data_IF_061815339108
#
_entry.id   IF_061815339108
#
_cell.length_a   1.000
_cell.length_b   1.000
_cell.length_c   1.000
_cell.angle_alpha   90.00
_cell.angle_beta   90.00
_cell.angle_gamma   90.00
#
_symmetry.space_group_name_H-M   'P 1'
#
loop_
_entity.id
_entity.type
_entity.pdbx_description
1 polymer ?
#
# COMPACT_ATOMS: atom_id res chain seq x y z
N UNK A 1 28.56 50.41 -3.03
CA UNK A 1 28.51 48.82 -3.65
C UNK A 1 28.37 47.62 -2.62
N UNK A 2 28.40 47.95 -1.47
CA UNK A 2 28.45 47.21 -0.31
C UNK A 2 26.84 46.51 0.07
N UNK A 3 25.65 47.41 -0.39
CA UNK A 3 24.66 46.62 -0.37
C UNK A 3 24.28 45.88 -1.53
N UNK A 4 24.79 46.25 -2.48
CA UNK A 4 24.66 45.30 -3.61
C UNK A 4 25.12 43.46 -4.08
N UNK A 5 26.50 43.35 -3.04
CA UNK A 5 27.27 42.60 -2.58
C UNK A 5 26.29 41.48 -1.61
N UNK A 6 25.64 42.03 -0.80
CA UNK A 6 25.12 41.57 -0.23
C UNK A 6 23.84 40.86 -0.32
N UNK A 7 22.69 41.77 -1.19
CA UNK A 7 22.11 40.92 -1.78
C UNK A 7 22.32 40.49 -3.25
N UNK A 8 23.09 40.14 -3.80
CA UNK A 8 23.66 39.50 -4.30
C UNK A 8 24.40 38.04 -3.51
N UNK A 9 24.38 37.83 -2.29
CA UNK A 9 24.77 36.35 -1.68
C UNK A 9 23.72 36.15 -0.81
N UNK A 10 22.50 37.08 -1.11
CA UNK A 10 21.35 36.22 -0.11
C UNK A 10 20.65 35.46 -1.45
N UNK A 11 20.74 36.35 -2.54
CA UNK A 11 20.19 35.52 -3.63
C UNK A 11 20.70 33.91 -4.10
N UNK A 12 22.01 34.03 -3.74
CA UNK A 12 22.92 32.68 -4.06
C UNK A 12 22.40 31.77 -3.01
N UNK A 13 21.99 32.19 -1.64
CA UNK A 13 21.69 31.53 -0.51
C UNK A 13 20.41 30.93 -0.64
N UNK A 14 19.57 31.44 -1.58
CA UNK A 14 18.21 31.36 -1.76
C UNK A 14 17.99 29.92 -2.55
N UNK A 15 19.19 29.74 -3.32
CA UNK A 15 18.91 29.20 -4.16
C UNK A 15 19.08 27.58 -4.20
N UNK A 16 19.66 27.40 -3.08
CA UNK A 16 20.73 25.96 -2.37
C UNK A 16 19.25 25.28 -1.51
N UNK A 17 18.21 25.60 -1.51
CA UNK A 17 17.53 25.01 -0.74
C UNK A 17 16.32 24.20 -1.56
N UNK A 18 16.31 23.83 -3.04
CA UNK A 18 15.41 23.23 -3.66
C UNK A 18 16.08 21.46 -4.23
N UNK A 19 16.84 21.21 -3.58
CA UNK A 19 17.17 19.73 -3.24
C UNK A 19 16.25 19.34 -2.50
N UNK A 20 15.12 18.94 -3.78
CA UNK A 20 13.72 18.28 -3.20
C UNK A 20 14.66 16.81 -3.26
N UNK A 21 14.60 16.25 -2.08
CA UNK A 21 14.82 14.41 -2.25
C UNK A 21 13.41 14.25 -3.28
N UNK A 22 13.84 13.62 -4.37
CA UNK A 22 12.95 12.52 -4.82
C UNK A 22 13.64 11.14 -4.76
N UNK A 23 12.58 10.66 -3.84
CA UNK A 23 12.87 9.39 -3.59
C UNK A 23 12.90 8.73 -4.77
N UNK A 24 13.87 7.83 -5.49
CA UNK A 24 13.74 6.95 -6.60
C UNK A 24 12.82 5.85 -6.34
N UNK A 25 11.94 5.28 -7.68
CA UNK A 25 11.13 4.32 -7.68
C UNK A 25 11.88 3.11 -7.17
N UNK A 26 12.64 2.56 -7.47
CA UNK A 26 14.13 1.88 -7.12
C UNK A 26 14.03 1.86 -5.89
N UNK A 27 14.73 2.58 -5.00
CA UNK A 27 14.55 2.44 -3.56
C UNK A 27 13.20 2.45 -2.89
N UNK A 28 11.71 2.67 -3.67
CA UNK A 28 10.76 2.69 -2.95
C UNK A 28 10.41 1.05 -3.07
N UNK A 29 10.30 0.51 -4.38
CA UNK A 29 10.09 -0.79 -4.61
C UNK A 29 10.67 -1.67 -3.14
N UNK A 30 12.19 -1.63 -3.14
CA UNK A 30 12.84 -2.49 -2.00
C UNK A 30 12.38 -2.28 -1.44
N UNK A 31 12.11 -0.90 -0.50
CA UNK A 31 11.53 -0.65 0.63
C UNK A 31 9.87 -1.69 1.02
N UNK A 32 9.33 -1.28 -0.02
CA UNK A 32 8.47 -1.92 -0.01
C UNK A 32 8.27 -3.56 0.05
N UNK A 33 9.05 -4.22 -0.56
CA UNK A 33 8.87 -5.54 -0.25
C UNK A 33 9.26 -5.92 1.09
N UNK A 34 10.58 -5.52 1.59
CA UNK A 34 10.56 -5.37 2.53
C UNK A 34 10.36 -4.89 4.32
N UNK A 35 9.41 -3.94 3.77
CA UNK A 35 7.71 -3.62 4.79
C UNK A 35 6.50 -4.63 4.62
N UNK A 36 6.71 -4.83 3.86
CA UNK A 36 4.76 -5.82 3.61
C UNK A 36 5.69 -7.26 4.56
N UNK A 37 7.00 -7.62 3.56
CA UNK A 37 7.09 -9.13 4.50
C UNK A 37 7.07 -8.80 6.13
N UNK A 38 7.76 -8.00 6.59
CA UNK A 38 7.81 -7.46 8.09
C UNK A 38 6.41 -7.64 8.39
N UNK A 39 5.35 -6.55 7.91
CA UNK A 39 3.96 -6.64 8.31
C UNK A 39 3.34 -7.99 8.11
N UNK A 40 3.55 -9.28 7.28
CA UNK A 40 2.92 -10.29 6.99
C UNK A 40 3.68 -11.43 8.30
N UNK A 41 4.92 -11.14 8.36
CA UNK A 41 5.60 -11.68 9.48
C UNK A 41 4.88 -11.77 11.08
N UNK A 42 4.54 -10.23 11.11
CA UNK A 42 4.51 -9.49 12.65
C UNK A 42 2.54 -10.08 13.11
N UNK A 43 2.67 -10.22 14.29
CA UNK A 43 1.05 -10.23 14.56
C UNK A 43 0.30 -9.57 14.03
N UNK A 44 -0.60 -10.12 13.84
CA UNK A 44 -2.08 -9.36 13.12
C UNK A 44 -2.37 -7.69 14.41
N UNK A 45 -2.37 -6.61 13.58
CA UNK A 45 -2.71 -5.86 14.47
C UNK A 45 -4.50 -6.36 15.04
N UNK A 46 -4.80 -5.55 16.13
CA UNK A 46 -6.45 -5.84 17.04
C UNK A 46 -7.37 -5.19 16.04
N UNK A 47 -8.28 -6.13 16.05
CA UNK A 47 -9.58 -5.50 15.32
C UNK A 47 -10.16 -4.24 15.89
N UNK A 48 -10.70 -3.10 15.25
CA UNK A 48 -11.34 -2.10 15.94
C UNK A 48 -12.62 -1.48 14.86
N UNK A 49 -12.50 -2.48 14.10
CA UNK A 49 -13.87 -2.20 12.98
C UNK A 49 -14.80 -3.64 12.88
N UNK A 50 -16.31 -3.58 12.57
CA UNK A 50 -16.69 -4.85 12.52
C UNK A 50 -17.56 -4.48 11.11
N UNK A 51 -17.79 -4.99 9.77
CA UNK A 51 -19.32 -5.16 9.06
C UNK A 51 -19.84 -6.56 8.88
N UNK A 52 -20.85 -6.59 8.82
CA UNK A 52 -21.38 -7.85 8.59
C UNK A 52 -20.63 -8.95 9.52
N UNK A 53 -20.11 -10.21 8.93
CA UNK A 53 -19.77 -11.21 9.73
C UNK A 53 -17.76 -11.15 10.01
N UNK A 54 -17.56 -10.13 9.43
CA UNK A 54 -15.95 -9.13 9.01
C UNK A 54 -15.63 -8.73 10.62
N UNK A 55 -14.46 -8.71 11.19
CA UNK A 55 -13.69 -7.80 11.72
C UNK A 55 -12.31 -7.23 11.25
N UNK A 56 -12.14 -5.94 11.61
CA UNK A 56 -10.94 -5.82 10.67
C UNK A 56 -10.40 -4.68 11.48
N UNK A 57 -8.95 -4.50 11.11
CA UNK A 57 -8.26 -3.23 11.72
C UNK A 57 -8.54 -1.68 10.62
N UNK A 58 -8.96 -0.86 11.11
CA UNK A 58 -8.31 0.17 10.05
C UNK A 58 -7.62 1.59 11.05
N UNK A 59 -6.84 1.75 10.30
CA UNK A 59 -5.69 3.06 10.30
C UNK A 59 -6.53 3.98 11.09
N UNK A 60 -6.24 5.39 12.18
CA UNK A 60 -7.12 6.07 12.50
C UNK A 60 -7.29 7.13 11.39
N UNK A 61 -6.24 6.87 10.60
CA UNK A 61 -5.75 8.20 9.49
C UNK A 61 -6.99 7.34 8.28
N UNK A 62 -7.48 6.43 8.16
CA UNK A 62 -8.91 6.16 7.75
C UNK A 62 -10.07 5.76 7.43
N UNK A 63 -10.83 6.65 6.73
CA UNK A 63 -12.17 6.22 6.92
C UNK A 63 -12.97 5.64 6.44
N UNK A 64 -13.91 4.76 6.91
CA UNK A 64 -14.82 4.38 6.01
C UNK A 64 -15.80 5.38 5.07
N UNK A 65 -15.58 4.80 3.77
CA UNK A 65 -16.69 5.75 2.65
C UNK A 65 -17.57 4.98 1.85
N UNK A 66 -17.53 4.01 2.34
CA UNK A 66 -18.36 3.29 1.21
C UNK A 66 -18.65 1.55 1.86
N UNK A 67 -19.95 1.04 1.96
CA UNK A 67 -19.90 -0.91 2.74
C UNK A 67 -20.91 -1.35 1.63
N UNK A 68 -20.57 -2.26 1.12
CA UNK A 68 -21.12 -3.17 0.27
C UNK A 68 -20.95 -4.64 0.44
N UNK A 69 -21.27 -5.57 -0.16
CA UNK A 69 -21.22 -7.06 -0.38
C UNK A 69 -20.13 -6.96 -0.27
N UNK A 70 -19.63 -8.06 0.37
CA UNK A 70 -18.20 -8.30 0.16
C UNK A 70 -16.94 -6.95 0.15
N UNK A 71 -17.19 -6.16 0.06
CA UNK A 71 -16.33 -4.73 -0.73
C UNK A 71 -16.70 -3.59 0.45
N UNK A 72 -15.76 -2.88 1.38
CA UNK A 72 -15.30 -2.04 1.67
C UNK A 72 -14.57 -0.96 0.90
N UNK A 73 -15.01 0.43 1.05
CA UNK A 73 -13.93 1.12 0.31
C UNK A 73 -13.44 1.92 1.69
N UNK A 74 -12.40 2.31 1.67
CA UNK A 74 -11.88 3.33 2.41
C UNK A 74 -10.94 4.55 2.15
N UNK A 75 -11.26 5.88 3.04
CA UNK A 75 -10.08 6.70 2.12
C UNK A 75 -9.15 7.06 3.01
N UNK A 76 -8.51 7.53 2.83
CA UNK A 76 -7.30 8.37 3.45
C UNK A 76 -6.70 9.77 2.77
N UNK A 77 -6.77 10.79 3.03
CA UNK A 77 -6.84 12.18 2.31
C UNK A 77 -7.98 11.76 0.99
N UNK A 78 -7.41 11.57 -0.06
CA UNK A 78 -7.93 11.78 -1.11
C UNK A 78 -7.73 10.18 -2.17
N UNK A 79 -6.94 9.45 -1.16
CA UNK A 79 -6.64 8.24 -1.89
C UNK A 79 -7.98 7.13 -1.26
N UNK A 80 -8.20 6.70 -2.20
CA UNK A 80 -9.23 5.03 -2.28
C UNK A 80 -8.12 3.74 -1.94
N UNK A 81 -9.14 3.01 -0.97
CA UNK A 81 -8.67 1.70 -0.84
C UNK A 81 -9.75 0.71 -0.80
N UNK A 82 -10.08 -0.25 -1.93
CA UNK A 82 -10.85 -1.30 -2.01
C UNK A 82 -10.89 -2.67 -1.21
N UNK A 83 -11.45 -3.01 -0.03
CA UNK A 83 -10.96 -4.17 0.06
C UNK A 83 -12.31 -5.04 -0.02
N UNK A 84 -11.73 -6.49 -0.52
CA UNK A 84 -12.96 -7.55 -1.11
C UNK A 84 -12.66 -8.50 -0.50
N UNK A 85 -13.57 -9.34 0.32
CA UNK A 85 -13.16 -10.34 1.53
C UNK A 85 -14.40 -11.48 0.66
N UNK A 86 -13.66 -12.71 0.49
CA UNK A 86 -14.65 -14.00 -0.24
C UNK A 86 -14.47 -14.94 1.69
N UNK A 87 -15.23 -14.59 2.04
CA UNK A 87 -15.36 -15.43 3.47
C UNK A 87 -15.77 -16.88 3.14
N UNK A 88 -15.62 -17.35 1.71
CA UNK A 88 -15.42 -19.24 1.20
C UNK A 88 -14.15 -19.66 0.69
N UNK A 89 -13.32 -17.99 0.69
CA UNK A 89 -11.79 -18.89 1.07
C UNK A 89 -10.98 -18.71 2.03
N UNK A 90 -9.90 -19.70 2.29
CA UNK A 90 -8.97 -19.86 3.33
C UNK A 90 -7.96 -18.97 3.42
N UNK A 91 -7.32 -18.62 4.65
CA UNK A 91 -5.91 -17.63 4.10
C UNK A 91 -5.03 -18.29 3.36
N UNK A 92 -5.12 -19.54 3.40
CA UNK A 92 -3.51 -19.75 2.81
C UNK A 92 -3.87 -20.45 0.99
N UNK A 93 -5.32 -19.92 0.92
CA UNK A 93 -5.96 -19.76 -0.49
C UNK A 93 -4.86 -19.31 -1.71
N UNK A 94 -4.81 -19.76 -2.83
CA UNK A 94 -3.67 -18.90 -3.67
C UNK A 94 -4.89 -18.62 -5.13
N UNK A 95 -6.28 -18.85 -4.85
CA UNK A 95 -7.26 -18.70 -5.79
C UNK A 95 -7.44 -16.94 -6.66
N UNK A 96 -7.48 -16.02 -5.43
CA UNK A 96 -7.60 -14.53 -5.88
C UNK A 96 -6.35 -14.52 -6.42
N UNK A 97 -5.03 -14.69 -5.42
CA UNK A 97 -3.94 -14.36 -6.28
C UNK A 97 -3.66 -14.60 -7.83
N UNK A 98 -3.98 -16.21 -8.10
CA UNK A 98 -3.96 -16.85 -9.37
C UNK A 98 -4.71 -15.97 -10.50
N UNK A 99 -6.28 -15.37 -9.85
CA UNK A 99 -6.68 -13.68 -10.47
C UNK A 99 -5.78 -13.33 -10.88
N UNK A 100 -5.26 -12.42 -10.32
CA UNK A 100 -4.01 -11.40 -10.67
C UNK A 100 -3.53 -11.30 -11.85
N UNK A 101 -3.38 -12.93 -12.50
CA UNK A 101 -2.77 -13.29 -13.87
C UNK A 101 -1.27 -13.35 -13.48
N UNK A 102 -0.72 -13.70 -14.77
CA UNK A 102 0.86 -13.65 -14.75
C UNK A 102 1.96 -12.46 -14.49
N UNK A 103 2.79 -12.27 -13.77
CA UNK A 103 3.55 -11.25 -13.74
C UNK A 103 4.03 -10.49 -15.10
N UNK A 104 3.82 -9.37 -15.05
CA UNK A 104 3.89 -8.45 -16.85
C UNK A 104 5.06 -7.63 -16.60
N UNK A 105 5.37 -7.19 -17.97
CA UNK A 105 6.83 -5.58 -18.08
C UNK A 105 6.59 -4.78 -17.14
N UNK A 106 5.00 -4.50 -16.60
CA UNK A 106 4.49 -3.13 -16.03
C UNK A 106 5.15 -3.35 -14.56
N UNK A 107 5.33 -4.86 -13.74
CA UNK A 107 5.21 -4.67 -12.31
C UNK A 107 6.26 -4.74 -11.88
N UNK A 108 6.36 -4.13 -11.63
CA UNK A 108 7.23 -3.46 -10.46
C UNK A 108 8.02 -4.49 -8.94
N UNK A 109 6.64 -4.71 -8.42
CA UNK A 109 6.70 -5.90 -7.55
C UNK A 109 5.44 -6.80 -8.10
N UNK A 110 5.62 -8.22 -7.46
CA UNK A 110 5.08 -9.23 -7.60
C UNK A 110 5.99 -10.56 -7.23
N UNK A 111 5.62 -10.27 -5.66
CA UNK A 111 6.15 -11.23 -4.73
C UNK A 111 4.82 -11.79 -3.81
N UNK A 112 5.37 -13.04 -3.21
CA UNK A 112 4.49 -13.71 -2.59
C UNK A 112 5.19 -14.24 -1.43
N UNK A 113 4.39 -14.48 0.18
CA UNK A 113 4.95 -14.46 1.24
C UNK A 113 4.20 -16.03 1.97
N UNK A 114 4.96 -16.83 2.20
CA UNK A 114 3.64 -17.94 2.71
C UNK A 114 4.73 -18.42 4.34
N UNK A 115 3.61 -18.78 5.23
CA UNK A 115 3.36 -19.73 6.76
C UNK A 115 2.84 -20.58 6.77
N UNK A 116 2.88 -21.36 7.63
CA UNK A 116 1.91 -22.79 7.86
C UNK A 116 0.50 -22.37 7.32
N UNK A 117 -0.18 -21.73 7.92
CA UNK A 117 -1.58 -21.13 7.28
C UNK A 117 -2.00 -20.09 6.81
N UNK A 118 -1.30 -19.50 5.98
CA UNK A 118 -1.37 -18.39 5.29
C UNK A 118 -0.93 -18.27 4.03
N UNK A 119 -1.01 -16.99 3.13
CA UNK A 119 -0.55 -17.26 1.71
C UNK A 119 -0.68 -15.58 1.28
N UNK A 120 0.29 -15.19 1.89
CA UNK A 120 0.07 -13.34 1.16
C UNK A 120 0.63 -13.12 -0.18
N UNK A 121 0.62 -12.00 -0.62
CA UNK A 121 0.76 -11.47 -2.11
C UNK A 121 1.00 -10.01 -2.07
N UNK A 122 1.72 -9.82 -2.37
CA UNK A 122 1.83 -8.00 -3.48
C UNK A 122 1.81 -7.97 -4.76
N UNK A 123 1.40 -7.08 -5.48
CA UNK A 123 1.89 -6.16 -6.67
C UNK A 123 1.70 -5.23 -7.04
N UNK A 124 2.77 -4.52 -7.63
CA UNK A 124 2.72 -3.29 -8.02
C UNK A 124 2.98 -2.77 -9.17
N UNK A 125 1.67 -2.41 -9.60
CA UNK A 125 2.45 -2.43 -11.62
C UNK A 125 1.64 -0.79 -11.91
N UNK A 126 2.67 -0.44 -12.58
CA UNK A 126 2.53 0.84 -13.44
C UNK A 126 1.38 1.36 -14.19
N UNK A 127 0.75 1.84 -13.82
CA UNK A 127 -1.00 2.21 -14.75
C UNK A 127 -0.59 2.92 -15.91
N UNK A 128 -0.30 4.60 -15.59
CA UNK A 128 0.08 5.51 -15.95
C UNK A 128 1.45 6.22 -15.43
N UNK A 129 2.22 7.07 -16.11
CA UNK A 129 2.98 8.13 -15.46
C UNK A 129 2.97 8.40 -13.90
N UNK A 130 3.99 8.09 -13.29
CA UNK A 130 3.60 8.21 -11.96
C UNK A 130 2.26 8.01 -11.25
N UNK A 131 1.52 6.81 -11.56
CA UNK A 131 0.50 6.47 -10.99
C UNK A 131 0.74 4.97 -11.13
N UNK A 132 0.82 4.32 -9.54
CA UNK A 132 0.77 2.87 -9.70
C UNK A 132 -0.49 2.13 -9.06
N UNK A 133 -0.47 1.00 -9.09
CA UNK A 133 -1.77 0.13 -8.90
C UNK A 133 -0.94 -0.67 -7.58
N UNK A 134 -1.26 -0.45 -6.38
CA UNK A 134 -1.02 -1.06 -5.18
C UNK A 134 -2.20 -2.50 -5.13
N UNK A 135 -1.65 -3.89 -4.73
CA UNK A 135 -2.51 -4.72 -4.57
C UNK A 135 -1.91 -5.56 -3.51
N UNK A 136 -2.51 -5.85 -2.45
CA UNK A 136 -1.84 -6.66 -1.23
C UNK A 136 -2.91 -7.52 -0.92
N UNK A 137 -2.64 -8.83 -0.58
CA UNK A 137 -3.97 -9.83 -0.15
C UNK A 137 -3.33 -10.94 0.44
N UNK A 138 -4.21 -11.74 1.38
CA UNK A 138 -4.26 -13.02 2.45
C UNK A 138 -5.20 -13.81 1.81
N UNK A 139 -4.94 -14.43 0.87
CA UNK A 139 -6.04 -15.87 0.59
C UNK A 139 -7.04 -15.35 0.44
N UNK A 140 -8.44 -15.14 0.30
CA UNK A 140 -9.75 -15.11 -0.49
C UNK A 140 -9.94 -13.29 0.03
N UNK A 141 -8.98 -12.80 0.36
CA UNK A 141 -8.77 -11.03 1.15
C UNK A 141 -7.59 -10.29 0.14
N UNK A 142 -8.40 -9.29 -0.71
CA UNK A 142 -7.66 -8.34 -1.53
C UNK A 142 -7.87 -7.32 -1.32
N UNK A 143 -6.96 -6.36 -1.20
CA UNK A 143 -7.15 -4.70 -1.18
C UNK A 143 -6.38 -3.88 -1.81
N UNK A 144 -6.56 -3.29 -2.81
CA UNK A 144 -6.22 -2.42 -3.76
C UNK A 144 -6.29 -0.86 -3.70
N UNK A 145 -5.53 -0.29 -3.99
CA UNK A 145 -5.40 1.29 -4.02
C UNK A 145 -4.67 1.67 -5.64
N UNK A 146 -4.58 3.17 -6.04
CA UNK A 146 -4.00 3.51 -6.75
C UNK A 146 -3.05 4.87 -5.81
N UNK A 147 -2.05 4.61 -6.11
CA UNK A 147 -0.74 5.41 -5.67
C UNK A 147 0.15 5.98 -6.27
N UNK A 148 1.16 7.20 -6.10
CA UNK A 148 1.92 7.83 -6.28
C UNK A 148 3.51 7.34 -6.32
N UNK A 149 4.22 7.47 -6.41
CA UNK A 149 5.67 6.12 -6.10
C UNK A 149 5.81 6.55 -5.09
N UNK A 150 6.12 7.44 -4.54
CA UNK A 150 6.65 8.05 -2.96
C UNK A 150 5.55 7.34 -2.24
N UNK A 151 4.49 7.39 -2.27
CA UNK A 151 3.35 6.51 -1.42
C UNK A 151 3.10 4.76 -1.20
N UNK A 152 3.78 4.30 -2.62
CA UNK A 152 3.66 2.75 -2.28
C UNK A 152 3.96 2.16 -1.33
N UNK A 153 4.82 2.50 -1.12
CA UNK A 153 5.52 1.20 0.37
C UNK A 153 5.15 1.79 1.41
N UNK A 154 4.25 3.16 1.86
CA UNK A 154 3.42 3.42 2.72
C UNK A 154 2.43 2.82 2.68
N UNK A 155 1.46 2.55 1.84
CA UNK A 155 0.55 2.03 1.52
C UNK A 155 0.33 0.63 1.54
N UNK A 156 1.21 0.00 0.96
CA UNK A 156 1.65 -1.51 1.28
C UNK A 156 1.73 -1.91 2.19
N UNK A 157 2.88 -1.39 3.08
CA UNK A 157 2.49 -1.49 4.48
C UNK A 157 1.17 -1.95 5.27
N UNK A 158 0.55 -0.52 5.03
CA UNK A 158 -0.67 -0.42 5.62
C UNK A 158 -2.13 -1.34 5.44
N UNK A 159 -1.45 -1.48 3.92
CA UNK A 159 -2.64 -2.57 3.60
C UNK A 159 -2.19 -3.62 3.98
N UNK A 160 -1.01 -4.58 4.15
CA UNK A 160 -0.81 -5.71 4.45
C UNK A 160 -0.97 -5.69 6.01
N UNK A 161 -0.89 -4.67 7.03
CA UNK A 161 -1.58 -4.83 8.32
C UNK A 161 -3.13 -4.83 8.30
N UNK A 162 -3.56 -4.27 7.67
CA UNK A 162 -5.45 -4.10 6.97
C UNK A 162 -5.71 -5.76 7.14
N UNK A 163 -4.95 -6.39 5.91
CA UNK A 163 -5.89 -7.61 5.10
C UNK A 163 -5.23 -9.01 6.26
N UNK A 164 -4.44 -8.67 7.04
CA UNK A 164 -3.81 -9.70 8.15
C UNK A 164 -4.67 -9.30 9.27
N UNK A 165 -5.64 -8.65 9.60
CA UNK A 165 -6.11 -8.49 10.92
C UNK A 165 -8.03 -9.03 10.53
N UNK A 166 -8.29 -9.59 9.47
CA UNK A 166 -9.27 -9.39 8.88
C UNK A 166 -9.67 -11.21 9.52
N UNK A 167 -10.75 -10.90 10.30
CA UNK A 167 -11.24 -12.19 10.51
C UNK A 167 -12.65 -12.34 10.33
N UNK A 168 -13.51 -13.52 9.96
CA UNK A 168 -14.94 -13.74 9.32
C UNK A 168 -14.83 -15.45 10.23
#
# INVERSE_FOLDING_TARGET
MKNRIVLFACLLLLTGLLVGCSVSVDDEIKNTTAKIEEAFNNKPMETNKSFESISYYLPNAMKIESEGTNNLIFEQGKQLYILFVNPNEELDSKVMFESTGAKTKKDLVFETFEDENRFGYVKVTEVEENSYEVLVGIGGIKLTTQAKASQISESAEQMMQIVSSVKY
#
